data_IF_700607055303
#
_entry.id   IF_700607055303
#
_cell.length_a   1.000
_cell.length_b   1.000
_cell.length_c   1.000
_cell.angle_alpha   90.00
_cell.angle_beta   90.00
_cell.angle_gamma   90.00
#
_symmetry.space_group_name_H-M   'P 1'
#
loop_
_entity.id
_entity.type
_entity.pdbx_description
1 polymer ?
#
# COMPACT_ATOMS: atom_id res chain seq x y z
N UNK A 1 25.55 -4.63 14.86
CA UNK A 1 24.58 -5.42 15.38
C UNK A 1 23.41 -5.59 14.00
N UNK A 2 23.10 -7.01 13.91
CA UNK A 2 22.68 -7.44 12.91
C UNK A 2 20.81 -6.67 12.83
N UNK A 3 20.49 -5.84 12.10
CA UNK A 3 19.28 -5.16 12.54
C UNK A 3 18.15 -6.55 12.08
N UNK A 4 16.94 -6.20 12.82
CA UNK A 4 16.44 -7.53 13.12
C UNK A 4 14.90 -7.09 11.75
N UNK A 5 14.88 -8.85 11.31
CA UNK A 5 14.08 -8.24 9.98
C UNK A 5 12.26 -8.33 10.85
N UNK A 6 11.72 -7.02 10.09
CA UNK A 6 10.06 -6.92 10.63
C UNK A 6 9.74 -6.17 9.61
N UNK A 7 8.29 -7.45 9.56
CA UNK A 7 7.08 -7.02 8.70
C UNK A 7 6.75 -5.49 8.70
N UNK A 8 6.08 -4.81 8.22
CA UNK A 8 5.53 -3.75 8.07
C UNK A 8 4.11 -3.75 7.53
N UNK A 9 3.14 -3.28 8.52
CA UNK A 9 1.91 -2.77 7.93
C UNK A 9 1.55 -1.15 7.84
N UNK A 10 0.46 -0.88 7.04
CA UNK A 10 0.25 0.45 6.61
C UNK A 10 -1.43 0.18 5.76
N UNK A 11 -2.33 1.54 6.57
CA UNK A 11 -3.30 1.32 5.03
C UNK A 11 -3.27 2.70 4.57
N UNK A 12 -3.46 2.75 3.10
CA UNK A 12 -4.16 3.92 2.58
C UNK A 12 -5.13 3.78 2.38
N UNK A 13 -5.59 5.17 1.63
CA UNK A 13 -6.99 5.69 1.60
C UNK A 13 -6.94 6.43 -0.12
N UNK A 14 -7.93 5.52 -0.71
CA UNK A 14 -7.73 5.52 -1.98
C UNK A 14 -9.16 5.77 -2.60
N UNK A 15 -9.74 6.55 -3.58
CA UNK A 15 -11.20 6.82 -4.54
C UNK A 15 -11.19 5.61 -4.91
N UNK A 16 -12.41 5.33 -5.37
CA UNK A 16 -13.49 3.97 -6.51
C UNK A 16 -12.71 4.23 -7.96
N UNK A 17 -11.97 6.01 -8.51
CA UNK A 17 -11.38 6.36 -9.33
C UNK A 17 -10.19 5.91 -9.86
N UNK A 18 -9.40 5.79 -8.24
CA UNK A 18 -7.71 5.00 -8.45
C UNK A 18 -8.46 3.12 -8.59
N UNK A 19 -9.11 2.70 -8.38
CA UNK A 19 -9.33 1.30 -8.30
C UNK A 19 -9.78 0.94 -9.85
N UNK A 20 -10.76 1.88 -10.13
CA UNK A 20 -11.33 1.71 -11.75
C UNK A 20 -10.42 1.61 -12.81
N UNK A 21 -8.93 2.43 -12.67
CA UNK A 21 -8.05 2.82 -13.54
C UNK A 21 -6.72 2.27 -13.07
N UNK A 22 -6.68 1.17 -12.27
CA UNK A 22 -5.45 1.18 -11.85
C UNK A 22 -3.90 1.82 -11.14
N UNK A 23 -5.04 2.61 -10.97
CA UNK A 23 -3.37 3.86 -10.40
C UNK A 23 -2.17 2.74 -10.20
N UNK A 24 -1.08 3.91 -10.06
CA UNK A 24 -0.24 3.80 -9.44
C UNK A 24 -0.01 4.84 -8.58
N UNK A 25 0.09 4.73 -6.81
CA UNK A 25 0.24 4.84 -5.57
C UNK A 25 1.90 5.20 -5.49
N UNK A 26 2.67 6.36 -5.28
CA UNK A 26 3.63 5.98 -4.06
C UNK A 26 3.70 6.23 -2.69
N UNK A 27 4.35 5.15 -2.09
CA UNK A 27 3.67 4.96 -0.57
C UNK A 27 5.45 5.19 -0.31
N UNK A 28 4.93 6.28 0.59
CA UNK A 28 6.50 7.20 1.67
C UNK A 28 6.41 6.03 3.02
N UNK A 29 7.09 5.05 3.13
CA UNK A 29 7.32 4.31 4.30
C UNK A 29 9.04 4.41 4.59
N UNK A 30 9.28 4.64 5.92
CA UNK A 30 10.47 4.63 6.41
C UNK A 30 11.18 5.42 5.68
N UNK A 31 11.11 6.73 4.78
CA UNK A 31 11.65 7.68 4.11
C UNK A 31 12.22 6.65 2.55
N UNK A 32 11.68 5.81 2.20
CA UNK A 32 11.45 5.31 0.99
C UNK A 32 10.40 5.25 0.10
N UNK A 33 10.47 5.44 -0.72
CA UNK A 33 9.35 5.68 -1.99
C UNK A 33 8.87 4.11 -2.45
N UNK A 34 7.65 3.22 -2.66
CA UNK A 34 7.53 2.37 -3.04
C UNK A 34 6.02 2.52 -4.20
N UNK A 35 6.46 2.20 -5.51
CA UNK A 35 5.25 2.48 -6.25
C UNK A 35 4.38 1.42 -6.30
N UNK A 36 3.08 1.53 -5.98
CA UNK A 36 1.93 0.54 -5.84
C UNK A 36 0.93 0.62 -7.21
N UNK A 37 1.29 -0.51 -7.86
CA UNK A 37 0.03 -0.74 -8.51
C UNK A 37 -1.22 -1.39 -7.85
N UNK A 38 -2.68 -0.58 -8.01
CA UNK A 38 -3.60 -1.05 -7.49
C UNK A 38 -4.66 -1.84 -8.42
N UNK A 39 -4.89 -3.40 -8.26
CA UNK A 39 -5.55 -4.22 -8.62
C UNK A 39 -7.05 -3.44 -9.11
N UNK A 40 -7.80 -3.85 -10.06
CA UNK A 40 -8.91 -3.08 -10.37
C UNK A 40 -10.17 -3.86 -9.41
N UNK A 41 -9.67 -5.21 -9.09
CA UNK A 41 -10.67 -5.38 -8.59
C UNK A 41 -10.90 -5.81 -6.97
N UNK A 42 -9.98 -4.74 -6.50
CA UNK A 42 -9.00 -4.45 -4.94
C UNK A 42 -10.69 -3.57 -4.37
N UNK A 43 -11.15 -4.06 -2.82
CA UNK A 43 -12.04 -3.69 -2.48
C UNK A 43 -11.06 -3.08 -1.30
N UNK A 44 -12.00 -2.33 -0.33
CA UNK A 44 -11.97 -2.03 1.16
C UNK A 44 -11.67 -3.31 2.09
N UNK A 45 -10.29 -3.38 2.76
CA UNK A 45 -9.73 -4.43 3.45
C UNK A 45 -9.16 -5.17 2.69
N UNK A 46 -8.89 -5.21 1.34
CA UNK A 46 -8.03 -5.79 0.65
C UNK A 46 -6.42 -5.52 1.04
N UNK A 47 -6.16 -6.69 1.07
CA UNK A 47 -4.22 -6.84 1.60
C UNK A 47 -3.39 -6.95 1.08
N UNK A 48 -2.58 -6.00 0.33
CA UNK A 48 -1.75 -6.54 -0.68
C UNK A 48 -0.11 -6.82 0.26
N UNK A 49 0.45 -7.88 -0.14
CA UNK A 49 1.68 -8.77 0.24
C UNK A 49 2.85 -8.05 -0.73
N UNK A 50 3.79 -6.83 -0.08
CA UNK A 50 4.94 -6.96 -0.77
C UNK A 50 6.09 -7.26 -0.08
N UNK A 51 6.68 -8.62 -1.06
CA UNK A 51 7.88 -9.35 -0.18
C UNK A 51 9.20 -8.35 -0.33
N UNK A 52 9.37 -8.57 0.66
CA UNK A 52 11.13 -7.45 1.14
C UNK A 52 10.84 -6.48 1.47
N UNK A 53 9.88 -5.64 1.24
CA UNK A 53 9.91 -4.69 1.42
C UNK A 53 9.37 -3.69 2.79
N UNK A 54 9.32 -4.53 3.65
CA UNK A 54 9.84 -4.02 5.48
C UNK A 54 10.94 -3.86 5.61
N UNK A 55 10.94 -3.87 6.91
CA UNK A 55 12.15 -3.34 7.77
C UNK A 55 13.12 -4.73 7.38
N UNK A 56 14.70 -4.34 6.87
CA UNK A 56 15.80 -5.53 7.09
C UNK A 56 14.91 -6.61 6.28
N UNK A 57 14.14 -6.48 5.50
CA UNK A 57 13.88 -7.87 4.39
C UNK A 57 12.65 -8.40 5.08
N UNK A 58 11.77 -8.33 6.33
CA UNK A 58 10.36 -8.39 6.28
C UNK A 58 9.70 -7.99 5.60
N UNK A 59 8.21 -8.10 5.50
CA UNK A 59 7.27 -8.22 4.51
C UNK A 59 6.38 -6.73 4.39
N UNK A 60 5.99 -5.95 3.75
CA UNK A 60 5.18 -4.86 3.86
C UNK A 60 3.30 -5.33 3.35
N UNK A 61 2.72 -5.28 4.65
CA UNK A 61 1.20 -5.30 4.02
C UNK A 61 0.52 -4.12 3.61
N UNK A 62 0.09 -3.45 2.67
CA UNK A 62 -1.07 -2.53 2.82
C UNK A 62 -2.83 -3.15 2.98
N UNK A 63 -3.35 -2.40 3.24
CA UNK A 63 -4.61 -2.37 3.05
C UNK A 63 -4.99 -1.31 2.79
N UNK A 64 -5.58 -1.58 1.74
CA UNK A 64 -6.56 -0.47 0.57
C UNK A 64 -7.88 -0.24 1.71
N UNK A 65 -8.28 1.16 1.84
CA UNK A 65 -9.77 1.61 2.60
C UNK A 65 -9.77 2.55 1.20
N UNK A 66 -11.01 1.94 0.12
CA UNK A 66 -11.61 2.91 -0.43
C UNK A 66 -12.95 3.49 0.21
N UNK A 67 -12.56 5.38 -0.09
CA UNK A 67 -13.02 6.53 0.63
C UNK A 67 -13.82 7.17 -0.73
N UNK A 68 -14.60 7.82 -0.39
CA UNK A 68 -15.86 8.87 -1.44
C UNK A 68 -14.91 9.62 -1.61
N UNK A 69 -14.72 9.74 -2.84
CA UNK A 69 -13.66 11.55 -3.39
C UNK A 69 -14.92 12.62 -3.20
N UNK A 70 -14.79 13.38 -2.37
CA UNK A 70 -15.57 14.66 -2.78
C UNK A 70 -14.68 15.31 -3.79
N UNK A 71 -15.32 15.67 -4.96
CA UNK A 71 -14.40 16.50 -5.54
C UNK A 71 -15.60 18.27 -5.49
N UNK A 72 -14.23 18.55 -4.86
CA UNK A 72 -15.26 20.25 -4.40
C UNK A 72 -14.31 20.94 -5.33
#
# INVERSE_FOLDING_TARGET
MENEKADLKCSISVTQHHIDFEAVVDLKIEGRSILLKLPNIAKTGTIMRLPDEGLNGGDLYVEIKIIQGNWT
#
